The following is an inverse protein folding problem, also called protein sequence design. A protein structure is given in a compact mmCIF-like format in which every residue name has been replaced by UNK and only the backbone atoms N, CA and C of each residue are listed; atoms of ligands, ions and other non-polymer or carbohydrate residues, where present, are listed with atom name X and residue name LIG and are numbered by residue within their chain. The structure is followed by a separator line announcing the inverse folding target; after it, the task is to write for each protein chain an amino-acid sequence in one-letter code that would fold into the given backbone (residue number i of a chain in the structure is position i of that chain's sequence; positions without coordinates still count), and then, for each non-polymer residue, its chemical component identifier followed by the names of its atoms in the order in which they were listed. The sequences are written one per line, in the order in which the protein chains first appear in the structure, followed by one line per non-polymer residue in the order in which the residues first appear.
data_IF_966573124943
#
_entry.id   IF_966573124943
#
_cell.length_a   1.000
_cell.length_b   1.000
_cell.length_c   1.000
_cell.angle_alpha   90.00
_cell.angle_beta   90.00
_cell.angle_gamma   90.00
#
_symmetry.space_group_name_H-M   'P 1'
#
loop_
_entity.id
_entity.type
_entity.pdbx_description
1 polymer ?
#
# COMPACT_ATOMS: atom_id res chain seq x y z
N UNK A 1 20.03 -12.90 3.98
CA UNK A 1 21.03 -12.60 5.23
C UNK A 1 20.55 -11.25 5.69
N UNK A 2 20.12 -10.85 7.08
CA UNK A 2 19.47 -8.85 7.11
C UNK A 2 20.00 -9.07 8.42
N UNK A 3 19.75 -7.58 8.61
CA UNK A 3 19.70 -7.30 10.00
C UNK A 3 18.51 -6.96 10.99
N UNK A 4 18.07 -7.25 11.30
CA UNK A 4 16.66 -7.27 12.79
C UNK A 4 17.15 -5.65 13.27
N UNK A 5 15.97 -4.63 13.05
CA UNK A 5 16.11 -3.60 13.44
C UNK A 5 15.30 -3.53 14.85
N UNK A 6 14.92 -3.77 15.25
CA UNK A 6 14.90 -4.35 16.73
C UNK A 6 15.84 -4.81 17.54
N UNK A 7 17.01 -5.97 17.23
CA UNK A 7 17.59 -6.91 18.20
C UNK A 7 18.91 -6.05 17.82
N UNK A 8 18.96 -5.48 16.33
CA UNK A 8 19.73 -5.16 15.41
C UNK A 8 21.25 -6.62 15.53
N UNK A 9 20.64 -7.69 15.85
CA UNK A 9 21.65 -9.47 15.06
C UNK A 9 21.32 -9.24 13.83
N UNK A 10 22.27 -9.71 13.50
CA UNK A 10 22.74 -9.95 11.27
C UNK A 10 21.70 -11.94 11.57
N UNK A 11 20.67 -11.66 10.77
CA UNK A 11 20.04 -12.77 11.01
C UNK A 11 20.74 -13.51 9.45
N UNK A 12 20.62 -14.74 9.68
CA UNK A 12 21.36 -15.95 8.40
C UNK A 12 20.41 -16.03 7.39
N UNK A 13 21.09 -16.59 6.11
CA UNK A 13 19.98 -16.92 5.01
C UNK A 13 19.11 -18.18 5.30
N UNK A 14 17.70 -18.32 4.74
CA UNK A 14 16.95 -18.97 5.11
C UNK A 14 16.16 -19.24 6.25
N UNK A 15 16.01 -17.61 7.01
CA UNK A 15 15.42 -17.69 7.97
C UNK A 15 14.32 -16.49 7.57
N UNK A 16 13.27 -16.61 7.32
CA UNK A 16 12.04 -15.51 7.27
C UNK A 16 12.15 -14.52 7.91
N UNK A 17 12.30 -13.74 7.23
CA UNK A 17 11.85 -12.11 7.59
C UNK A 17 10.57 -11.35 7.74
N UNK A 18 10.32 -11.13 8.82
CA UNK A 18 8.50 -10.44 9.02
C UNK A 18 8.58 -8.70 9.47
N UNK A 19 7.37 -7.89 8.62
CA UNK A 19 7.01 -6.63 8.42
C UNK A 19 6.54 -6.47 10.09
N UNK A 20 7.02 -5.68 10.57
CA UNK A 20 6.16 -4.59 11.56
C UNK A 20 5.75 -3.77 11.61
N UNK A 21 4.28 -3.21 11.47
CA UNK A 21 3.29 -1.84 11.47
C UNK A 21 3.99 -1.37 12.65
N UNK A 22 4.66 -0.60 12.96
CA UNK A 22 5.00 0.49 14.23
C UNK A 22 4.17 1.82 14.16
N UNK A 23 4.24 1.94 13.02
CA UNK A 23 3.11 3.66 12.87
C UNK A 23 2.18 3.23 11.73
N UNK A 24 1.07 4.06 12.40
CA UNK A 24 -0.49 4.03 11.45
C UNK A 24 -0.65 5.56 11.65
N UNK A 25 -0.94 6.38 10.32
CA UNK A 25 -1.68 7.93 9.89
C UNK A 25 -3.17 7.70 9.26
N UNK A 26 -4.05 8.69 10.01
CA UNK A 26 -5.10 8.48 9.31
C UNK A 26 -4.92 9.43 7.98
N UNK A 27 -5.63 9.02 6.49
CA UNK A 27 -5.54 9.99 5.94
C UNK A 27 -6.78 9.53 4.70
N UNK A 28 -7.34 11.08 4.67
CA UNK A 28 -8.52 11.24 4.04
C UNK A 28 -8.18 11.44 2.33
N UNK A 29 -8.48 10.51 1.74
CA UNK A 29 -8.21 10.24 0.10
C UNK A 29 -9.58 10.96 -0.78
N UNK A 30 -8.78 12.14 -1.63
CA UNK A 30 -10.05 12.72 -2.32
C UNK A 30 -10.52 11.92 -3.13
N UNK A 31 -11.59 12.22 -3.41
CA UNK A 31 -12.33 11.52 -5.25
C UNK A 31 -11.44 11.54 -6.18
N UNK A 32 -11.36 10.83 -7.52
CA UNK A 32 -10.64 10.76 -8.56
C UNK A 32 -11.53 11.87 -9.41
N UNK A 33 -11.34 12.64 -10.15
CA UNK A 33 -11.95 13.40 -10.62
C UNK A 33 -12.49 12.85 -12.09
N UNK A 34 -13.45 12.86 -12.98
CA UNK A 34 -13.43 11.92 -14.04
C UNK A 34 -12.35 12.56 -15.06
N UNK A 35 -11.71 12.25 -15.83
CA UNK A 35 -10.86 12.35 -16.99
C UNK A 35 -11.19 13.19 -17.88
N UNK A 36 -11.03 14.17 -18.17
CA UNK A 36 -11.88 15.01 -19.12
C UNK A 36 -12.22 14.19 -20.65
N UNK A 37 -13.49 15.16 -21.03
CA UNK A 37 -14.61 14.05 -21.86
C UNK A 37 -13.15 14.17 -23.66
N UNK A 38 -12.68 13.81 -23.65
CA UNK A 38 -11.90 13.95 -24.75
C UNK A 38 -12.82 14.85 -25.68
N UNK A 39 -12.40 15.29 -26.69
CA UNK A 39 -13.10 16.39 -27.57
C UNK A 39 -13.58 15.48 -28.68
N UNK A 40 -15.17 16.39 -28.98
CA UNK A 40 -16.03 16.00 -29.71
C UNK A 40 -15.24 15.19 -31.00
N UNK A 41 -14.46 14.20 -31.21
CA UNK A 41 -14.17 13.52 -32.24
C UNK A 41 -14.17 12.02 -31.98
N UNK A 42 -15.16 11.56 -31.75
CA UNK A 42 -15.37 10.13 -31.35
C UNK A 42 -16.37 9.38 -31.31
N UNK A 43 -17.32 10.13 -32.46
CA UNK A 43 -19.03 9.25 -32.48
C UNK A 43 -19.05 7.85 -32.77
N UNK A 44 -17.80 7.34 -33.26
CA UNK A 44 -18.81 6.09 -33.89
C UNK A 44 -17.44 4.99 -33.53
N UNK A 45 -16.85 4.62 -32.84
CA UNK A 45 -16.28 3.67 -32.16
C UNK A 45 -16.04 3.19 -30.98
N UNK A 46 -15.93 2.04 -30.33
CA UNK A 46 -16.42 1.47 -28.45
C UNK A 46 -17.39 2.00 -27.94
N UNK A 47 -18.11 1.08 -28.35
CA UNK A 47 -19.57 0.47 -27.37
C UNK A 47 -19.07 -0.03 -26.38
N UNK A 48 -17.10 -0.01 -25.49
CA UNK A 48 -17.22 -0.42 -24.72
C UNK A 48 -17.05 0.48 -23.47
N UNK A 49 -18.28 0.10 -22.79
CA UNK A 49 -18.68 0.64 -21.53
C UNK A 49 -17.14 1.03 -20.96
N UNK A 50 -16.53 1.57 -20.82
CA UNK A 50 -15.34 1.66 -19.97
C UNK A 50 -16.17 2.38 -18.74
N UNK A 51 -16.26 1.36 -17.85
CA UNK A 51 -16.60 1.29 -16.63
C UNK A 51 -15.82 2.07 -15.97
N UNK A 52 -16.02 3.79 -15.51
CA UNK A 52 -15.21 4.59 -14.86
C UNK A 52 -14.73 4.09 -13.87
N UNK A 53 -13.88 3.43 -13.43
CA UNK A 53 -12.80 3.07 -12.30
C UNK A 53 -13.24 4.06 -11.03
N UNK A 54 -14.05 4.42 -10.60
CA UNK A 54 -13.70 5.62 -10.38
C UNK A 54 -13.90 5.52 -8.36
N UNK A 55 -12.64 6.18 -8.11
CA UNK A 55 -12.12 5.76 -6.47
C UNK A 55 -13.20 6.57 -5.98
N UNK A 56 -13.96 6.67 -5.20
CA UNK A 56 -14.87 7.32 -4.17
C UNK A 56 -14.12 8.63 -3.04
N UNK A 57 -13.07 8.30 -3.20
CA UNK A 57 -12.14 8.17 -2.11
C UNK A 57 -12.56 7.78 -1.01
N UNK A 58 -12.27 8.52 0.31
CA UNK A 58 -12.48 7.65 1.33
C UNK A 58 -11.20 8.26 2.85
N UNK A 59 -11.73 7.47 4.17
CA UNK A 59 -10.76 7.61 5.26
C UNK A 59 -10.43 6.50 5.38
N UNK A 60 -9.24 6.30 4.97
CA UNK A 60 -8.39 5.29 5.84
C UNK A 60 -7.20 5.11 6.08
N UNK A 61 -6.30 4.07 6.86
CA UNK A 61 -4.98 4.59 7.66
C UNK A 61 -4.03 3.84 6.94
N UNK A 62 -3.09 4.88 6.87
CA UNK A 62 -1.58 4.48 6.02
C UNK A 62 -0.64 3.59 6.83
N UNK A 63 0.48 2.98 6.22
CA UNK A 63 1.49 2.19 7.32
C UNK A 63 2.40 3.99 6.91
N UNK A 64 2.90 3.83 7.64
CA UNK A 64 3.75 5.20 8.14
C UNK A 64 5.62 4.77 8.44
N UNK A 65 5.52 3.84 9.50
CA UNK A 65 6.74 3.09 9.65
C UNK A 65 6.47 1.12 9.68
N UNK A 66 7.25 0.72 8.93
CA UNK A 66 7.71 -0.15 9.09
C UNK A 66 8.96 -1.18 9.86
N UNK A 67 8.86 -1.91 10.40
CA UNK A 67 10.32 -2.46 10.60
C UNK A 67 10.36 -4.05 10.08
N UNK A 68 11.88 -4.49 9.37
CA UNK A 68 12.12 -5.73 9.36
C UNK A 68 12.82 -6.35 10.27
N UNK A 69 11.77 -7.45 11.15
CA UNK A 69 12.51 -8.24 12.37
C UNK A 69 12.72 -9.67 11.85
N UNK A 70 13.24 -10.24 13.14
CA UNK A 70 13.58 -11.39 12.82
C UNK A 70 11.97 -12.57 13.70
N UNK A 71 11.73 -13.66 13.67
CA UNK A 71 10.67 -14.31 14.03
C UNK A 71 10.34 -14.30 15.55
N UNK A 72 11.36 -14.35 16.14
CA UNK A 72 11.58 -14.04 17.62
C UNK A 72 11.24 -12.54 18.36
N UNK A 73 11.19 -11.47 17.28
CA UNK A 73 11.06 -9.89 17.86
C UNK A 73 9.98 -10.02 17.09
N UNK A 74 9.11 -10.47 16.29
CA UNK A 74 7.79 -10.22 15.63
C UNK A 74 7.09 -11.07 16.92
N UNK A 75 7.14 -12.05 17.03
CA UNK A 75 6.15 -12.71 18.21
C UNK A 75 6.20 -12.21 19.37
N UNK A 76 6.97 -11.04 19.83
CA UNK A 76 7.01 -10.38 21.25
C UNK A 76 6.07 -8.99 21.12
N UNK A 77 6.47 -8.45 19.60
CA UNK A 77 5.29 -7.51 19.63
C UNK A 77 3.87 -7.88 19.14
N UNK A 78 3.33 -8.94 19.02
CA UNK A 78 2.13 -9.20 18.58
C UNK A 78 1.41 -9.11 20.14
#
# INVERSE_FOLDING_TARGET
MFRCQICRAVVPSGVRSQKLIVKTREKTYAAREPAPKAGRYSRRRNRHKSKQVYDRGGHGREIVRELTVCPMCAEKYE
#
